data_IF_594731824347
#
_entry.id   IF_594731824347
#
_cell.length_a   1.000
_cell.length_b   1.000
_cell.length_c   1.000
_cell.angle_alpha   90.00
_cell.angle_beta   90.00
_cell.angle_gamma   90.00
#
_symmetry.space_group_name_H-M   'P 1'
#
loop_
_entity.id
_entity.type
_entity.pdbx_description
1 polymer ?
#
# COMPACT_ATOMS: atom_id res chain seq x y z
N UNK A 1 20.16 -11.72 5.81
CA UNK A 1 18.56 -11.32 5.18
C UNK A 1 17.95 -11.97 6.42
N UNK A 2 16.57 -11.94 6.76
CA UNK A 2 15.75 -12.84 6.99
C UNK A 2 15.50 -13.74 6.24
N UNK A 3 15.25 -15.09 7.12
CA UNK A 3 14.22 -16.51 6.21
C UNK A 3 12.69 -15.65 5.76
N UNK A 4 12.17 -16.09 4.91
CA UNK A 4 10.66 -16.07 4.26
C UNK A 4 9.63 -16.47 5.56
N UNK A 5 10.25 -17.76 6.88
CA UNK A 5 9.46 -18.47 7.40
C UNK A 5 9.21 -18.09 8.40
N UNK A 6 10.16 -16.69 8.59
CA UNK A 6 10.37 -15.37 9.83
C UNK A 6 9.40 -14.55 9.90
N UNK A 7 9.00 -14.30 7.94
CA UNK A 7 8.11 -12.98 8.03
C UNK A 7 6.75 -13.92 8.19
N UNK A 8 6.76 -15.24 7.71
CA UNK A 8 5.03 -15.60 7.68
C UNK A 8 5.03 -16.22 9.06
N UNK A 9 5.75 -16.01 10.12
CA UNK A 9 5.35 -15.91 11.78
C UNK A 9 5.34 -14.65 12.19
N UNK A 10 5.90 -13.38 11.86
CA UNK A 10 5.91 -12.24 12.12
C UNK A 10 4.57 -11.00 11.73
N UNK A 11 3.97 -10.53 12.78
CA UNK A 11 2.88 -9.39 11.82
C UNK A 11 3.26 -8.60 10.89
N UNK A 12 2.35 -8.40 10.23
CA UNK A 12 2.37 -7.42 8.84
C UNK A 12 2.97 -6.40 9.49
N UNK A 13 4.24 -5.23 8.53
CA UNK A 13 4.66 -4.62 8.64
C UNK A 13 3.74 -3.02 7.34
N UNK A 14 3.35 -2.42 8.30
CA UNK A 14 2.39 -1.69 7.04
C UNK A 14 3.96 -0.70 6.87
N UNK A 15 3.94 -0.13 5.64
CA UNK A 15 4.65 1.03 5.66
C UNK A 15 3.74 2.28 4.66
N UNK A 16 4.03 3.37 5.89
CA UNK A 16 3.72 4.90 5.11
C UNK A 16 4.19 5.33 4.07
N UNK A 17 3.52 5.96 2.65
CA UNK A 17 3.76 6.52 1.61
C UNK A 17 3.22 7.81 1.30
N UNK A 18 4.01 9.28 2.16
CA UNK A 18 3.50 10.41 1.69
C UNK A 18 2.95 10.53 0.08
N UNK A 19 1.90 11.68 0.50
CA UNK A 19 1.53 11.27 -1.20
C UNK A 19 2.09 12.26 -2.31
N UNK A 20 3.62 13.22 -1.60
CA UNK A 20 4.42 13.41 -2.31
C UNK A 20 5.25 12.53 -2.32
N UNK A 21 5.76 11.76 -2.21
CA UNK A 21 6.83 10.65 -2.18
C UNK A 21 7.15 10.66 -3.77
N UNK A 22 8.70 11.10 -4.00
CA UNK A 22 9.21 11.03 -5.57
C UNK A 22 9.06 9.55 -5.70
N UNK A 23 9.00 9.95 -7.41
CA UNK A 23 8.78 8.67 -7.83
C UNK A 23 9.98 7.55 -8.07
N UNK A 24 10.91 7.94 -7.76
CA UNK A 24 12.31 7.73 -7.76
C UNK A 24 12.53 6.64 -6.64
N UNK A 25 11.82 7.37 -5.28
CA UNK A 25 12.22 6.84 -3.89
C UNK A 25 10.87 5.50 -3.59
N UNK A 26 9.95 5.36 -4.48
CA UNK A 26 9.23 3.97 -4.41
C UNK A 26 9.87 3.17 -5.46
N UNK A 27 9.79 1.15 -4.62
CA UNK A 27 10.42 0.38 -5.38
C UNK A 27 9.27 -0.37 -4.90
N UNK A 28 9.31 -1.54 -5.92
CA UNK A 28 8.30 -2.65 -5.76
C UNK A 28 9.50 -3.64 -5.65
N UNK A 29 9.58 -4.53 -4.69
CA UNK A 29 10.57 -6.02 -4.35
C UNK A 29 9.44 -7.23 -4.21
N UNK A 30 9.40 -8.18 -4.89
CA UNK A 30 8.56 -9.56 -4.45
C UNK A 30 9.46 -10.55 -5.16
N UNK A 31 9.95 -11.63 -4.24
CA UNK A 31 10.03 -12.58 -4.99
C UNK A 31 9.31 -14.07 -5.72
N UNK A 32 7.71 -13.96 -5.44
CA UNK A 32 6.91 -14.41 -6.27
C UNK A 32 5.96 -14.44 -7.54
N UNK A 33 6.33 -12.54 -7.65
CA UNK A 33 5.40 -12.71 -8.98
C UNK A 33 6.09 -11.84 -9.89
N UNK A 34 6.31 -11.70 -11.14
CA UNK A 34 6.71 -11.03 -12.50
C UNK A 34 6.14 -9.08 -12.28
N UNK A 35 7.67 -8.75 -11.72
CA UNK A 35 7.27 -7.02 -11.34
C UNK A 35 7.71 -6.54 -12.34
N UNK A 36 7.91 -7.11 -13.63
CA UNK A 36 7.75 -5.71 -15.03
C UNK A 36 6.89 -5.29 -15.38
N UNK A 37 5.45 -5.56 -15.47
CA UNK A 37 4.34 -4.61 -15.44
C UNK A 37 4.95 -3.41 -14.70
N UNK A 38 4.52 -4.00 -12.89
CA UNK A 38 5.05 -2.65 -12.15
C UNK A 38 6.07 -1.57 -12.33
N UNK A 39 7.22 -2.20 -12.63
CA UNK A 39 8.55 -1.39 -13.13
C UNK A 39 8.58 -0.43 -14.48
N UNK A 40 7.80 -0.92 -14.81
CA UNK A 40 7.08 -0.06 -16.15
C UNK A 40 6.16 0.71 -15.82
N UNK A 41 4.96 0.59 -15.11
CA UNK A 41 4.34 1.18 -14.66
C UNK A 41 3.42 1.19 -13.22
N UNK A 42 4.39 2.27 -12.26
CA UNK A 42 4.05 1.89 -11.26
C UNK A 42 2.11 2.01 -10.65
N UNK A 43 1.47 2.34 -11.74
CA UNK A 43 -0.02 2.55 -11.59
C UNK A 43 -0.69 1.10 -11.33
N UNK A 44 -0.19 0.26 -11.36
CA UNK A 44 -0.73 -1.10 -12.10
C UNK A 44 -0.93 -1.34 -10.55
N UNK A 45 0.04 -1.21 -9.07
CA UNK A 45 0.08 -1.51 -8.37
C UNK A 45 -0.67 -0.34 -6.79
N UNK A 46 0.13 1.41 -7.64
CA UNK A 46 0.00 2.09 -6.64
C UNK A 46 -0.36 3.32 -7.76
N UNK A 47 -2.17 3.44 -7.78
CA UNK A 47 -2.72 4.15 -8.75
C UNK A 47 -2.34 6.09 -8.55
N UNK A 48 -1.18 6.36 -8.20
CA UNK A 48 -1.13 7.06 -7.49
C UNK A 48 -1.40 8.78 -8.29
N UNK A 49 -0.86 8.44 -9.53
CA UNK A 49 -0.69 9.29 -11.00
C UNK A 49 -2.14 9.26 -11.47
N UNK A 50 -2.83 8.23 -11.45
CA UNK A 50 -4.23 7.90 -11.81
C UNK A 50 -5.41 8.69 -10.50
N UNK A 51 -4.89 8.88 -9.69
CA UNK A 51 -5.93 9.26 -8.44
C UNK A 51 -5.28 10.75 -8.66
N UNK A 52 -4.02 11.41 -9.22
CA UNK A 52 -3.74 12.92 -9.17
C UNK A 52 -4.86 12.79 -10.28
N UNK A 53 -4.77 12.60 -11.27
CA UNK A 53 -5.82 12.76 -12.59
C UNK A 53 -6.72 13.32 -12.26
N UNK A 54 -7.50 12.53 -11.51
CA UNK A 54 -9.27 12.16 -10.92
C UNK A 54 -9.05 13.32 -10.06
N UNK A 55 -8.43 13.57 -8.96
CA UNK A 55 -8.67 14.72 -8.13
C UNK A 55 -8.06 16.02 -9.15
N UNK A 56 -7.34 16.22 -10.15
CA UNK A 56 -7.27 17.21 -10.63
C UNK A 56 -8.21 17.64 -12.11
N UNK A 57 -8.94 16.91 -12.20
CA UNK A 57 -10.31 16.76 -13.63
C UNK A 57 -11.37 16.89 -12.13
N UNK A 58 -11.55 16.69 -10.94
CA UNK A 58 -12.25 17.34 -10.33
C UNK A 58 -13.38 15.88 -10.20
N UNK A 59 -13.31 14.83 -10.71
CA UNK A 59 -14.03 13.44 -10.32
C UNK A 59 -14.04 13.33 -8.59
N UNK A 60 -12.57 13.30 -7.69
CA UNK A 60 -12.42 13.01 -6.57
C UNK A 60 -11.92 14.15 -5.59
N UNK A 61 -12.88 14.46 -4.80
CA UNK A 61 -12.26 15.60 -3.99
C UNK A 61 -10.55 16.08 -3.39
N UNK A 62 -10.10 14.72 -2.64
CA UNK A 62 -8.72 14.89 -2.93
C UNK A 62 -8.07 13.18 -2.47
N UNK A 63 -6.42 13.44 -2.04
CA UNK A 63 -6.26 12.01 -1.93
C UNK A 63 -5.64 12.56 -0.40
N UNK A 64 -5.50 11.05 0.64
CA UNK A 64 -4.76 11.21 1.27
C UNK A 64 -3.50 11.78 1.26
N UNK A 65 -3.03 12.64 2.20
CA UNK A 65 -1.41 13.01 2.66
C UNK A 65 -0.66 11.63 2.99
N UNK A 66 -1.39 10.75 3.25
CA UNK A 66 -0.52 9.56 3.76
C UNK A 66 -1.47 8.18 3.04
N UNK A 67 -0.45 7.33 2.02
CA UNK A 67 -0.43 6.24 1.50
C UNK A 67 0.03 4.96 2.47
N UNK A 68 -0.21 3.94 1.93
CA UNK A 68 -0.16 2.76 2.77
C UNK A 68 0.12 1.76 1.84
N UNK A 69 1.12 0.58 2.23
CA UNK A 69 1.61 -0.49 1.41
C UNK A 69 2.02 -1.67 2.43
N UNK A 70 1.34 -3.11 2.35
CA UNK A 70 1.90 -4.15 3.19
C UNK A 70 2.63 -5.72 2.44
N UNK A 71 3.60 -6.18 3.07
CA UNK A 71 4.07 -7.47 2.20
C UNK A 71 2.79 -8.50 2.98
N UNK A 72 2.18 -9.52 1.89
CA UNK A 72 1.63 -10.01 2.34
C UNK A 72 2.14 -11.63 2.97
N UNK A 73 3.58 -11.75 2.66
CA UNK A 73 4.11 -12.64 3.19
C UNK A 73 4.39 -12.60 4.81
N UNK A 74 3.49 -12.51 5.42
CA UNK A 74 2.96 -12.12 6.89
C UNK A 74 2.35 -13.28 7.69
N UNK A 75 2.28 -13.55 8.79
CA UNK A 75 1.03 -14.12 9.97
C UNK A 75 -0.10 -13.79 9.46
N UNK A 76 -0.94 -14.27 8.82
CA UNK A 76 -2.22 -14.04 8.82
C UNK A 76 -3.10 -14.44 9.63
N UNK A 77 -2.61 -14.68 10.50
CA UNK A 77 -3.88 -14.51 11.84
C UNK A 77 -3.65 -13.20 12.65
N UNK A 78 -2.10 -12.97 12.64
CA UNK A 78 -1.79 -11.90 13.04
C UNK A 78 -2.52 -10.57 12.52
N UNK A 79 -2.37 -10.61 11.24
CA UNK A 79 -2.85 -9.78 10.11
C UNK A 79 -4.56 -9.46 10.77
N UNK A 80 -4.93 -10.42 10.39
CA UNK A 80 -6.65 -10.29 10.81
C UNK A 80 -6.95 -10.18 12.42
N UNK A 81 -6.06 -10.26 13.22
CA UNK A 81 -6.38 -9.89 14.44
C UNK A 81 -5.82 -8.88 15.38
N UNK A 82 -5.14 -8.24 14.90
CA UNK A 82 -4.15 -7.19 15.37
C UNK A 82 -4.02 -6.04 14.24
N UNK A 83 -3.07 -6.36 12.88
CA UNK A 83 -2.46 -5.25 12.09
C UNK A 83 -3.93 -4.60 11.53
N UNK A 84 -4.47 -5.52 10.79
CA UNK A 84 -5.68 -5.20 10.07
C UNK A 84 -6.86 -3.95 10.74
N UNK A 85 -7.00 -4.45 11.73
CA UNK A 85 -8.23 -3.41 12.84
C UNK A 85 -7.20 -2.27 12.59
N UNK A 86 -6.42 -2.43 13.74
CA UNK A 86 -5.56 -1.24 14.25
C UNK A 86 -5.16 -0.17 12.87
N UNK A 87 -4.82 -0.56 11.44
CA UNK A 87 -4.87 0.16 10.60
C UNK A 87 -6.39 0.45 9.82
N UNK A 88 -7.01 -0.18 10.12
CA UNK A 88 -8.75 0.29 9.71
C UNK A 88 -8.96 1.33 10.78
N UNK A 89 -9.11 1.54 11.76
CA UNK A 89 -9.04 2.72 13.06
C UNK A 89 -8.20 3.47 13.12
N UNK A 90 -6.66 3.67 12.19
CA UNK A 90 -6.00 4.77 11.72
C UNK A 90 -6.46 5.55 10.14
N UNK A 91 -7.02 4.69 9.28
CA UNK A 91 -7.42 5.28 8.26
C UNK A 91 -8.67 5.89 8.58
N UNK A 92 -9.58 5.44 9.33
CA UNK A 92 -10.92 5.95 9.76
C UNK A 92 -10.62 7.70 10.27
N UNK A 93 -9.28 7.37 11.60
CA UNK A 93 -9.15 8.37 11.90
C UNK A 93 -8.71 9.55 11.26
N UNK A 94 -8.04 9.31 9.89
CA UNK A 94 -7.96 10.39 8.65
C UNK A 94 -8.91 10.79 7.68
N UNK A 95 -10.25 10.23 8.48
CA UNK A 95 -11.85 10.95 7.68
C UNK A 95 -11.72 10.34 6.34
N UNK A 96 -10.82 9.19 5.61
CA UNK A 96 -10.95 9.21 4.60
C UNK A 96 -12.22 8.09 4.77
N UNK A 97 -13.29 8.98 2.93
CA UNK A 97 -14.37 7.86 2.07
C UNK A 97 -14.06 6.95 1.67
N UNK A 98 -13.18 6.66 1.53
CA UNK A 98 -12.47 5.33 0.73
C UNK A 98 -11.58 4.65 0.69
N UNK A 99 -11.28 3.34 0.25
CA UNK A 99 -9.85 3.06 -0.10
C UNK A 99 -9.64 2.50 -1.22
N UNK A 100 -8.86 2.50 -1.80
CA UNK A 100 -8.86 2.00 -3.22
C UNK A 100 -7.27 0.72 -3.03
N UNK A 101 -7.99 -1.04 -2.76
CA UNK A 101 -6.81 -1.63 -2.52
C UNK A 101 -6.46 -2.42 -3.84
N UNK A 102 -5.05 -1.87 -4.63
CA UNK A 102 -4.82 -2.28 -5.68
C UNK A 102 -3.92 -3.65 -5.18
N UNK A 103 -3.75 -5.17 -5.99
CA UNK A 103 -3.00 -6.01 -5.58
C UNK A 103 -1.66 -6.33 -6.43
N UNK A 104 -0.67 -6.70 -6.06
CA UNK A 104 0.57 -6.22 -6.61
C UNK A 104 1.35 -7.51 -7.14
#
# INVERSE_FOLDING_TARGET
MPRIGEFLRGPAVVATIPLDTPRDRISVRHPGYDIRGTVRDRNVVFPIDRLTELRDEGVIGEIADENHSFIGATSQKRLLAETAPEWAEKLKSMQVDAVLLAAA
#
